data_IF_732768423197
#
_entry.id   IF_732768423197
#
_cell.length_a   1.000
_cell.length_b   1.000
_cell.length_c   1.000
_cell.angle_alpha   90.00
_cell.angle_beta   90.00
_cell.angle_gamma   90.00
#
_symmetry.space_group_name_H-M   'P 1'
#
loop_
_entity.id
_entity.type
_entity.pdbx_description
1 polymer ?
#
# COMPACT_ATOMS: atom_id res chain seq x y z
N UNK A 1 18.34 3.26 -8.16
CA UNK A 1 17.41 3.62 -7.98
C UNK A 1 16.63 4.15 -9.69
N UNK A 2 15.63 4.38 -9.86
CA UNK A 2 14.81 4.62 -11.14
C UNK A 2 14.83 6.19 -11.32
N UNK A 3 14.26 6.77 -10.23
CA UNK A 3 13.80 8.04 -10.20
C UNK A 3 14.41 8.71 -9.21
N UNK A 4 15.07 9.40 -8.97
CA UNK A 4 15.37 10.06 -7.21
C UNK A 4 15.25 11.45 -7.21
N UNK A 5 14.28 11.71 -6.75
CA UNK A 5 13.98 13.55 -6.03
C UNK A 5 14.55 13.78 -4.84
N UNK A 6 14.96 15.00 -4.22
CA UNK A 6 15.79 15.29 -2.86
C UNK A 6 15.29 17.05 -3.53
N UNK A 7 14.84 17.52 -2.14
CA UNK A 7 14.72 19.05 -1.84
C UNK A 7 14.18 19.72 -2.88
N UNK A 8 13.11 19.02 -4.16
CA UNK A 8 12.43 19.15 -5.30
C UNK A 8 10.53 19.52 -4.95
N UNK A 9 10.46 20.93 -5.16
CA UNK A 9 9.26 21.63 -5.31
C UNK A 9 8.45 21.93 -6.34
N UNK A 10 7.35 21.55 -6.47
CA UNK A 10 6.36 21.68 -7.48
C UNK A 10 7.00 21.12 -8.79
N UNK A 11 7.80 20.09 -9.56
CA UNK A 11 7.91 19.23 -10.17
C UNK A 11 6.62 18.10 -10.87
N UNK A 12 6.75 17.59 -11.62
CA UNK A 12 6.16 16.76 -12.51
C UNK A 12 6.81 15.48 -12.63
N UNK A 13 6.91 14.31 -12.18
CA UNK A 13 7.36 13.30 -12.19
C UNK A 13 6.07 12.40 -13.05
N UNK A 14 6.00 12.10 -14.24
CA UNK A 14 4.88 11.54 -15.24
C UNK A 14 5.58 10.45 -16.65
N UNK A 15 4.66 9.33 -16.73
CA UNK A 15 5.27 8.83 -17.78
C UNK A 15 6.72 7.80 -17.94
N UNK A 16 7.08 7.70 -16.59
CA UNK A 16 8.30 7.03 -16.71
C UNK A 16 8.56 5.48 -16.55
N UNK A 17 8.78 4.55 -16.81
CA UNK A 17 9.11 3.54 -16.86
C UNK A 17 10.40 2.62 -15.84
N UNK A 18 10.57 1.91 -15.10
CA UNK A 18 11.34 1.47 -14.41
C UNK A 18 11.08 -0.14 -13.83
N UNK A 19 12.11 -0.78 -14.20
CA UNK A 19 12.06 -1.84 -14.44
C UNK A 19 13.48 -2.71 -13.68
N UNK A 20 13.43 -3.47 -12.34
CA UNK A 20 14.53 -4.32 -12.21
C UNK A 20 15.60 -3.55 -11.21
N UNK A 21 15.06 -2.27 -10.52
CA UNK A 21 15.34 -1.43 -9.62
C UNK A 21 15.92 -1.22 -8.21
N UNK A 22 16.58 -0.96 -7.95
CA UNK A 22 16.67 -1.13 -6.02
C UNK A 22 15.29 -0.65 -5.60
N UNK A 23 14.95 0.90 -5.86
CA UNK A 23 14.49 1.84 -5.60
C UNK A 23 13.74 1.91 -7.13
N UNK A 24 12.87 1.97 -7.30
CA UNK A 24 11.67 2.59 -8.12
C UNK A 24 11.89 4.41 -8.25
N UNK A 25 11.18 4.92 -7.51
CA UNK A 25 10.30 5.62 -7.31
C UNK A 25 11.22 6.44 -5.99
N UNK A 26 12.08 7.51 -6.09
CA UNK A 26 12.29 7.74 -4.67
C UNK A 26 12.08 9.23 -4.66
N UNK A 27 11.39 9.94 -3.49
CA UNK A 27 10.90 11.09 -3.46
C UNK A 27 11.02 11.61 -2.05
N UNK A 28 12.13 12.40 -1.67
CA UNK A 28 12.59 13.11 -0.61
C UNK A 28 12.36 14.26 -0.05
N UNK A 29 12.23 14.78 0.68
CA UNK A 29 12.19 16.11 1.62
C UNK A 29 11.70 17.29 0.49
N UNK A 30 10.47 16.93 -0.21
CA UNK A 30 10.37 17.73 -1.17
C UNK A 30 8.12 17.71 -0.83
N UNK A 31 7.94 19.11 -1.58
CA UNK A 31 6.43 19.50 -1.71
C UNK A 31 5.85 19.96 -2.68
N UNK A 32 4.72 19.34 -3.33
CA UNK A 32 3.55 20.18 -4.24
C UNK A 32 4.20 19.15 -5.20
N UNK A 33 4.69 17.97 -5.56
CA UNK A 33 4.75 17.24 -6.44
C UNK A 33 3.45 17.01 -7.47
N UNK A 34 3.40 16.25 -8.30
CA UNK A 34 2.86 15.82 -9.37
C UNK A 34 3.46 14.07 -9.93
N UNK A 35 3.40 13.24 -9.19
CA UNK A 35 3.59 11.42 -9.75
C UNK A 35 2.24 11.07 -9.96
N UNK A 36 2.44 11.32 -11.74
CA UNK A 36 1.55 10.06 -12.14
C UNK A 36 1.72 9.39 -13.06
N UNK A 37 0.98 8.11 -13.87
CA UNK A 37 0.83 7.59 -14.66
C UNK A 37 2.04 6.94 -14.70
N UNK A 38 3.51 6.39 -14.13
CA UNK A 38 4.42 5.85 -13.90
C UNK A 38 4.30 4.74 -13.83
N UNK A 39 5.27 3.68 -13.75
CA UNK A 39 5.26 2.12 -13.90
C UNK A 39 6.72 1.49 -13.27
N UNK A 40 6.39 1.00 -12.31
CA UNK A 40 7.46 0.31 -11.58
C UNK A 40 7.41 -1.39 -11.63
N UNK A 41 8.35 -2.07 -12.20
CA UNK A 41 8.01 -3.35 -12.17
C UNK A 41 9.43 -3.95 -11.98
N UNK A 42 9.56 -5.01 -10.58
CA UNK A 42 10.20 -5.81 -9.92
C UNK A 42 11.77 -4.92 -9.13
N UNK A 43 10.88 -3.72 -8.47
CA UNK A 43 12.25 -3.38 -7.55
C UNK A 43 12.17 -3.79 -6.65
N UNK A 44 13.17 -3.90 -5.76
CA UNK A 44 13.63 -5.09 -5.24
C UNK A 44 12.85 -4.75 -3.13
N UNK A 45 13.14 -2.99 -2.63
CA UNK A 45 13.16 -2.32 -1.45
C UNK A 45 11.99 -2.19 -1.55
N UNK A 46 11.99 -0.72 -2.21
CA UNK A 46 10.45 0.05 -2.57
C UNK A 46 9.97 0.12 -4.21
N UNK A 47 8.97 0.38 -4.47
CA UNK A 47 7.98 0.34 -5.33
C UNK A 47 7.40 2.27 -6.01
N UNK A 48 7.63 2.73 -4.62
CA UNK A 48 7.63 4.21 -4.75
C UNK A 48 7.89 4.57 -2.97
N UNK A 49 8.68 5.07 -2.93
CA UNK A 49 8.91 5.98 -1.80
C UNK A 49 8.81 7.33 -1.40
N UNK A 50 8.21 7.56 -0.54
CA UNK A 50 7.55 8.89 -0.19
C UNK A 50 8.36 9.12 1.17
N UNK A 51 9.28 9.62 1.38
CA UNK A 51 9.97 10.35 2.70
C UNK A 51 10.06 11.49 2.95
N UNK A 52 9.06 12.20 3.85
CA UNK A 52 9.24 13.89 4.14
C UNK A 52 8.52 14.13 2.84
N UNK A 53 7.48 13.73 2.37
CA UNK A 53 6.78 14.79 1.18
C UNK A 53 5.76 14.89 1.52
N UNK A 54 5.24 16.48 1.19
CA UNK A 54 3.76 16.99 1.43
C UNK A 54 3.37 17.34 0.32
N UNK A 55 1.87 17.90 0.80
CA UNK A 55 0.89 18.44 -0.25
C UNK A 55 1.33 18.04 -1.41
N UNK A 56 1.35 16.72 -1.95
CA UNK A 56 1.99 16.26 -3.10
C UNK A 56 0.53 15.08 -3.64
N UNK A 57 0.66 14.87 -5.10
CA UNK A 57 -0.33 14.17 -5.31
C UNK A 57 0.45 13.09 -6.54
N UNK A 58 -0.46 11.75 -5.62
CA UNK A 58 0.52 10.45 -6.13
C UNK A 58 -0.71 9.77 -7.00
N UNK A 59 -0.95 10.03 -8.40
CA UNK A 59 -2.01 9.08 -8.96
C UNK A 59 -1.87 8.39 -10.27
N UNK A 60 -2.32 7.12 -10.25
CA UNK A 60 -2.22 6.45 -11.64
C UNK A 60 -1.40 5.51 -11.67
N UNK A 61 -0.39 5.54 -10.82
CA UNK A 61 0.90 4.97 -10.81
C UNK A 61 0.59 3.22 -10.93
N UNK A 62 1.50 2.54 -11.53
CA UNK A 62 1.36 1.21 -11.80
C UNK A 62 2.66 0.49 -11.22
N UNK A 63 2.51 -0.25 -10.16
CA UNK A 63 3.75 -0.78 -8.87
C UNK A 63 3.19 -2.08 -8.66
N UNK A 64 4.11 -2.94 -9.31
CA UNK A 64 4.12 -4.37 -8.81
C UNK A 64 5.47 -5.26 -9.05
N UNK A 65 5.59 -6.27 -8.37
CA UNK A 65 6.37 -7.11 -8.25
C UNK A 65 7.93 -6.69 -7.08
N UNK A 66 7.30 -6.03 -6.19
CA UNK A 66 8.19 -5.54 -5.11
C UNK A 66 8.41 -6.35 -4.18
N UNK A 67 10.39 -6.80 -4.34
CA UNK A 67 10.11 -7.99 -3.64
C UNK A 67 11.39 -8.21 -3.19
N UNK A 68 12.20 -8.19 -1.80
CA UNK A 68 13.15 -8.33 -1.24
C UNK A 68 13.88 -9.92 -1.79
N UNK A 69 14.55 -9.68 -2.58
CA UNK A 69 15.54 -10.85 -3.13
C UNK A 69 16.97 -11.01 -3.01
N UNK A 70 17.79 -9.76 -2.23
CA UNK A 70 19.01 -9.81 -1.63
C UNK A 70 19.06 -10.51 -0.78
N UNK A 71 18.30 -10.32 0.37
CA UNK A 71 18.34 -10.82 1.74
C UNK A 71 16.74 -11.13 2.34
N UNK A 72 16.40 -11.98 1.70
CA UNK A 72 14.87 -12.51 2.40
C UNK A 72 14.66 -12.68 3.74
N UNK A 73 15.58 -13.24 4.17
CA UNK A 73 15.87 -13.01 5.82
C UNK A 73 15.78 -11.60 6.67
N UNK A 74 15.77 -11.11 5.96
CA UNK A 74 16.14 -9.30 6.50
C UNK A 74 14.56 -8.91 7.62
N UNK A 75 14.85 -8.86 8.52
CA UNK A 75 13.42 -8.50 9.37
C UNK A 75 13.55 -6.93 9.15
N UNK A 76 11.92 -6.37 8.22
CA UNK A 76 11.79 -5.04 8.14
C UNK A 76 12.44 -5.01 6.46
N UNK A 77 13.00 -5.73 5.86
CA UNK A 77 13.44 -5.44 4.51
C UNK A 77 13.09 -5.63 3.09
N UNK A 78 11.58 -5.79 3.74
CA UNK A 78 10.59 -6.39 2.67
C UNK A 78 10.16 -5.59 1.62
N UNK A 79 9.81 -6.44 0.42
CA UNK A 79 9.80 -5.21 -0.59
C UNK A 79 8.36 -4.63 -0.59
N UNK A 80 8.55 -3.62 -0.96
CA UNK A 80 6.76 -2.17 -0.17
C UNK A 80 6.90 -2.07 -1.50
N UNK A 81 5.14 -1.99 -2.07
CA UNK A 81 4.86 -1.25 -3.10
C UNK A 81 4.93 0.08 -2.94
N UNK A 82 4.49 0.43 -2.07
CA UNK A 82 4.43 2.14 -1.48
C UNK A 82 4.59 2.02 -0.09
N UNK A 83 5.55 2.78 0.26
CA UNK A 83 6.30 3.18 1.33
C UNK A 83 6.00 4.98 1.79
N UNK A 84 5.87 5.11 2.93
CA UNK A 84 5.35 6.32 3.15
C UNK A 84 6.16 6.44 4.65
N UNK A 85 7.02 7.71 5.19
CA UNK A 85 8.20 7.62 5.75
C UNK A 85 7.98 9.32 5.82
N UNK A 86 6.85 10.10 6.94
CA UNK A 86 7.16 11.16 7.64
C UNK A 86 6.36 12.51 6.74
N UNK A 87 5.37 11.61 6.10
CA UNK A 87 4.81 12.24 5.25
C UNK A 87 3.38 12.60 5.00
N UNK A 88 3.11 14.05 4.67
CA UNK A 88 1.40 14.34 5.34
C UNK A 88 0.99 15.12 4.47
N UNK A 89 -0.84 15.17 4.43
CA UNK A 89 -1.07 15.79 3.51
C UNK A 89 -1.15 15.75 2.17
N UNK A 90 -0.69 14.45 1.53
CA UNK A 90 -0.40 14.18 -0.03
C UNK A 90 -1.80 13.48 -0.06
N UNK A 91 -2.52 13.78 -1.05
CA UNK A 91 -3.29 12.50 -1.60
C UNK A 91 -3.11 11.71 -2.76
N UNK A 92 -3.13 10.31 -2.62
CA UNK A 92 -2.88 9.23 -3.20
C UNK A 92 -4.04 8.19 -3.88
N UNK A 93 -4.13 8.68 -5.11
CA UNK A 93 -5.67 7.85 -5.79
C UNK A 93 -5.43 7.28 -6.89
N UNK A 94 -6.11 6.44 -7.10
CA UNK A 94 -6.02 5.65 -8.21
C UNK A 94 -4.71 4.55 -8.55
N UNK A 95 -4.16 4.26 -8.03
CA UNK A 95 -2.90 3.17 -8.16
C UNK A 95 -3.09 2.18 -7.83
N UNK A 96 -1.94 1.32 -8.47
CA UNK A 96 -2.26 -0.07 -9.07
C UNK A 96 -0.87 -0.47 -8.02
N UNK A 97 -1.28 -1.42 -7.03
CA UNK A 97 -0.16 -1.92 -5.79
C UNK A 97 -0.32 -3.37 -5.64
N UNK A 98 0.58 -3.77 -6.76
CA UNK A 98 0.32 -5.77 -7.07
C UNK A 98 1.37 -6.13 -6.69
N UNK A 99 1.07 -7.65 -6.15
CA UNK A 99 2.54 -8.91 -6.64
C UNK A 99 3.40 -8.45 -5.63
N UNK A 100 3.67 -7.26 -4.45
CA UNK A 100 4.18 -7.16 -3.77
C UNK A 100 4.32 -7.59 -2.33
N UNK A 101 5.34 -7.60 -1.94
CA UNK A 101 5.20 -8.37 -0.08
C UNK A 101 4.74 -7.99 0.29
N UNK A 102 4.60 -6.15 0.74
CA UNK A 102 3.76 -5.63 1.26
C UNK A 102 3.16 -4.54 0.19
N UNK A 103 2.09 -4.20 0.09
CA UNK A 103 1.33 -3.34 -0.45
C UNK A 103 1.52 -1.59 -0.16
N UNK A 104 0.92 -1.54 0.81
CA UNK A 104 1.51 -0.04 1.63
C UNK A 104 2.10 -0.34 3.12
N UNK A 105 3.20 0.05 3.04
CA UNK A 105 3.69 0.49 4.54
C UNK A 105 3.85 2.17 5.08
N UNK A 106 3.25 2.24 6.23
CA UNK A 106 2.92 4.14 6.20
C UNK A 106 3.69 3.62 8.21
N UNK A 107 4.51 4.90 8.40
CA UNK A 107 5.26 4.87 10.14
C UNK A 107 5.82 6.58 10.14
N UNK A 108 5.84 6.57 11.25
CA UNK A 108 6.90 7.80 11.45
C UNK A 108 5.80 9.00 11.16
N UNK A 109 4.50 8.66 11.81
CA UNK A 109 3.50 9.83 11.78
C UNK A 109 3.14 10.23 10.40
N UNK A 110 2.94 9.53 9.30
CA UNK A 110 2.91 9.50 8.02
C UNK A 110 1.01 9.69 7.95
N UNK A 111 0.03 10.51 8.88
CA UNK A 111 -0.83 10.68 8.80
C UNK A 111 -1.40 11.77 8.03
N UNK A 112 -2.90 11.89 7.94
CA UNK A 112 -3.65 12.77 6.81
C UNK A 112 -3.41 12.91 5.40
N UNK A 113 -2.82 11.83 5.00
CA UNK A 113 -2.70 11.76 3.72
C UNK A 113 -4.10 10.84 3.05
N UNK A 114 -5.39 11.31 1.82
CA UNK A 114 -6.21 11.47 1.33
C UNK A 114 -5.79 9.45 1.12
N UNK A 115 -5.85 8.41 1.09
CA UNK A 115 -5.75 7.31 0.27
C UNK A 115 -7.38 6.87 -0.39
N UNK A 116 -7.80 7.04 -1.44
CA UNK A 116 -8.04 7.06 -1.89
C UNK A 116 -8.46 6.05 -3.46
N UNK A 117 -9.36 5.02 -4.02
CA UNK A 117 -9.45 4.66 -4.89
C UNK A 117 -7.98 3.20 -5.87
N UNK A 118 -7.70 3.39 -4.95
CA UNK A 118 -6.40 2.60 -4.83
C UNK A 118 -6.64 1.41 -4.88
N UNK A 119 -5.98 0.50 -5.71
CA UNK A 119 -6.25 -1.17 -5.77
C UNK A 119 -4.95 -1.89 -4.98
N UNK A 120 -5.03 -2.69 -3.94
CA UNK A 120 -4.44 -3.04 -3.71
C UNK A 120 -4.42 -4.89 -3.83
N UNK A 121 -3.60 -5.66 -4.74
CA UNK A 121 -3.73 -6.77 -5.53
C UNK A 121 -2.61 -7.48 -5.42
N UNK A 122 -3.13 -8.71 -4.53
CA UNK A 122 -2.20 -10.21 -4.17
C UNK A 122 -0.85 -9.81 -3.63
N UNK A 123 -0.84 -8.89 -2.88
CA UNK A 123 0.25 -8.64 -1.65
C UNK A 123 0.11 -9.27 -0.37
N UNK A 124 0.83 -10.12 0.09
CA UNK A 124 0.52 -11.56 1.10
C UNK A 124 0.02 -10.33 2.48
N UNK A 125 0.57 -8.83 2.50
CA UNK A 125 0.35 -7.82 3.56
C UNK A 125 -0.30 -6.90 2.73
N UNK A 126 -1.44 -6.53 2.83
CA UNK A 126 -1.97 -5.52 2.10
C UNK A 126 -1.46 -3.90 2.57
N UNK A 127 -1.16 -4.14 4.44
CA UNK A 127 -1.05 -2.66 4.56
C UNK A 127 -0.23 -3.23 6.27
N UNK A 128 1.07 -2.60 5.85
CA UNK A 128 2.14 -2.14 7.59
C UNK A 128 1.58 -0.97 7.99
N UNK A 129 1.12 -0.89 9.14
CA UNK A 129 0.46 0.68 9.75
C UNK A 129 1.41 0.47 10.91
N UNK A 130 1.99 1.51 11.20
CA UNK A 130 3.31 1.71 12.38
C UNK A 130 2.60 3.19 13.06
N UNK A 131 1.87 3.12 13.63
CA UNK A 131 1.08 4.27 14.44
C UNK A 131 0.00 3.78 15.43
N UNK A 132 -0.34 5.02 16.09
CA UNK A 132 -1.38 4.67 17.48
C UNK A 132 -2.55 5.40 17.36
N UNK A 133 -2.51 6.57 15.80
CA UNK A 133 -3.79 7.42 15.73
C UNK A 133 -5.47 6.33 14.51
N UNK A 134 -6.11 6.02 14.84
CA UNK A 134 -7.29 5.87 13.99
C UNK A 134 -7.26 6.53 12.20
N UNK A 135 -6.89 6.13 11.21
CA UNK A 135 -7.12 6.19 9.93
C UNK A 135 -8.30 5.87 8.98
N UNK A 136 -8.97 6.94 8.67
CA UNK A 136 -10.09 6.25 7.76
C UNK A 136 -10.14 6.87 6.25
N UNK A 137 -10.03 5.51 5.47
CA UNK A 137 -9.89 5.33 4.03
C UNK A 137 -10.87 5.17 3.50
N UNK A 138 -11.10 5.39 2.42
CA UNK A 138 -12.63 5.23 1.37
C UNK A 138 -12.03 4.90 0.20
N UNK A 139 -13.04 3.73 -0.41
CA UNK A 139 -13.02 3.51 -1.79
C UNK A 139 -11.75 2.74 -2.43
N UNK A 140 -11.00 2.02 -1.88
CA UNK A 140 -10.16 1.35 -2.25
C UNK A 140 -10.17 -0.05 -2.91
N UNK A 141 -9.99 -0.81 -3.68
CA UNK A 141 -9.93 -1.66 -3.78
C UNK A 141 -9.01 -3.02 -3.55
N UNK A 142 -9.76 -3.88 -2.84
CA UNK A 142 -8.74 -4.68 -2.51
C UNK A 142 -8.53 -6.23 -2.47
N UNK A 143 -8.03 -7.11 -3.09
CA UNK A 143 -8.18 -8.18 -4.06
C UNK A 143 -8.57 -9.57 -2.87
N UNK A 144 -8.30 -9.24 -1.62
CA UNK A 144 -8.70 -9.88 -0.49
C UNK A 144 -10.02 -9.66 0.72
N UNK A 145 -10.88 -8.39 0.03
CA UNK A 145 -12.13 -8.26 0.42
C UNK A 145 -13.16 -8.69 -0.11
N UNK A 146 -13.81 -9.56 1.25
CA UNK A 146 -14.79 -10.56 1.21
C UNK A 146 -16.16 -10.23 1.72
N UNK A 147 -16.41 -9.25 2.14
CA UNK A 147 -17.78 -8.31 1.59
C UNK A 147 -18.78 -8.33 1.09
N UNK A 148 -19.49 -7.53 0.79
CA UNK A 148 -20.50 -8.09 0.09
C UNK A 148 -21.43 -6.48 -0.25
N UNK A 149 -21.85 -6.66 -1.89
CA UNK A 149 -22.68 -4.95 -1.53
C UNK A 149 -23.64 -5.46 -2.28
N UNK A 150 -25.11 -5.00 -1.51
CA UNK A 150 -26.73 -5.32 -1.63
C UNK A 150 -27.19 -4.39 -2.31
N UNK A 151 -26.68 -3.20 -2.24
CA UNK A 151 -27.50 -1.97 -2.89
C UNK A 151 -26.93 -1.91 -4.64
N UNK A 152 -25.88 -2.56 -4.64
CA UNK A 152 -25.49 -2.58 -5.97
C UNK A 152 -24.89 -1.59 -6.49
N UNK A 153 -24.33 -0.50 -5.19
CA UNK A 153 -23.54 0.78 -5.81
C UNK A 153 -22.00 0.61 -6.48
N UNK A 154 -21.56 -0.54 -6.40
CA UNK A 154 -20.22 -1.31 -7.11
C UNK A 154 -19.47 -0.40 -5.14
N UNK A 155 -19.59 -0.12 -4.06
CA UNK A 155 -18.88 -0.42 -2.97
C UNK A 155 -19.66 -1.15 -1.83
N UNK A 156 -18.89 -1.86 -0.88
CA UNK A 156 -18.92 -2.92 0.01
C UNK A 156 -19.58 -2.41 1.23
N UNK A 157 -20.68 -2.81 1.84
CA UNK A 157 -21.34 -2.77 2.93
C UNK A 157 -20.72 -2.64 4.25
N UNK A 158 -19.37 -3.48 3.53
CA UNK A 158 -18.87 -3.52 5.18
C UNK A 158 -17.99 -3.51 5.23
N UNK A 159 -17.18 -2.24 6.29
CA UNK A 159 -16.04 -1.98 6.66
C UNK A 159 -15.03 -2.71 6.53
N UNK A 160 -13.96 -2.59 5.50
CA UNK A 160 -12.22 -3.09 5.66
C UNK A 160 -11.27 -2.78 6.44
N UNK A 161 -11.09 -3.89 7.15
CA UNK A 161 -9.91 -3.33 8.32
C UNK A 161 -8.51 -4.23 8.04
N UNK A 162 -7.41 -3.54 7.01
CA UNK A 162 -6.54 -4.54 6.51
C UNK A 162 -5.59 -4.86 7.44
N UNK A 163 -6.33 -4.43 8.44
CA UNK A 163 -4.36 -5.05 9.79
C UNK A 163 -5.88 -4.95 11.16
N UNK A 164 -5.12 -6.53 11.74
CA UNK A 164 -5.97 -5.91 13.35
C UNK A 164 -4.65 -6.17 14.83
N UNK A 165 -4.92 -5.80 15.79
CA UNK A 165 -4.10 -6.26 16.78
C UNK A 165 -3.35 -7.46 17.10
N UNK A 166 -3.41 -8.32 16.31
CA UNK A 166 -2.67 -9.67 16.44
C UNK A 166 -1.67 -9.40 15.37
N UNK A 167 -1.70 -8.68 13.88
CA UNK A 167 -0.81 -8.36 13.10
C UNK A 167 0.62 -7.67 13.48
N UNK A 168 -0.35 -6.25 14.32
CA UNK A 168 0.77 -5.32 14.77
C UNK A 168 1.63 -6.45 15.99
N UNK A 169 1.02 -7.30 16.86
CA UNK A 169 2.02 -8.01 17.46
C UNK A 169 2.94 -9.12 17.13
N UNK A 170 2.65 -9.45 15.67
CA UNK A 170 3.03 -10.48 14.86
C UNK A 170 4.77 -9.61 14.28
N UNK A 171 4.16 -7.99 14.12
CA UNK A 171 5.49 -7.41 13.33
C UNK A 171 6.30 -7.12 14.73
N UNK A 172 5.86 -7.29 15.68
CA UNK A 172 6.88 -6.82 17.03
C UNK A 172 7.43 -7.92 17.56
N UNK A 173 6.86 -9.26 17.63
CA UNK A 173 7.54 -10.30 17.47
C UNK A 173 7.44 -11.95 16.41
N UNK A 174 8.18 -11.44 15.34
CA UNK A 174 7.94 -11.85 14.47
C UNK A 174 7.99 -13.64 14.32
N UNK A 175 8.86 -14.19 15.96
CA UNK A 175 8.46 -15.38 16.30
C UNK A 175 6.93 -16.32 16.62
N UNK A 176 6.42 -15.70 17.27
CA UNK A 176 5.25 -15.33 17.19
C UNK A 176 4.29 -16.05 15.98
N UNK A 177 4.82 -15.51 15.04
CA UNK A 177 3.93 -16.32 13.91
C UNK A 177 4.46 -18.24 13.79
N UNK A 178 4.61 -18.61 14.36
CA UNK A 178 4.60 -20.13 14.74
C UNK A 178 3.16 -20.48 15.24
N UNK A 179 2.59 -19.36 16.19
CA UNK A 179 1.49 -19.58 16.34
C UNK A 179 -0.21 -19.23 15.91
N UNK A 180 -0.29 -18.38 14.73
CA UNK A 180 -1.02 -17.80 13.93
C UNK A 180 -2.20 -18.68 13.46
N UNK A 181 -2.07 -20.23 13.93
CA UNK A 181 -3.40 -21.22 13.80
C UNK A 181 -3.80 -21.43 14.74
N UNK A 182 -2.78 -21.24 15.91
CA UNK A 182 -2.96 -21.32 17.13
C UNK A 182 -4.56 -20.96 17.52
N UNK A 183 -5.46 -22.05 18.48
CA UNK A 183 -6.91 -21.84 19.44
C UNK A 183 -6.39 -20.26 20.14
N UNK A 184 -5.05 -19.59 20.91
CA UNK A 184 -5.37 -18.76 21.21
C UNK A 184 -5.28 -17.43 20.37
N UNK A 185 -4.53 -17.53 19.31
CA UNK A 185 -4.69 -15.92 18.31
C UNK A 185 -6.13 -16.20 17.64
N UNK A 186 -6.64 -17.19 17.55
CA UNK A 186 -7.79 -17.29 16.79
C UNK A 186 -9.56 -16.49 18.15
N UNK A 187 -8.93 -17.00 19.48
CA UNK A 187 -9.84 -16.50 20.45
C UNK A 187 -9.44 -15.24 20.52
N UNK A 188 -8.69 -14.63 20.07
CA UNK A 188 -8.05 -12.98 20.61
C UNK A 188 -8.63 -12.59 19.54
N UNK A 189 -8.43 -13.03 18.23
CA UNK A 189 -9.07 -12.21 17.13
C UNK A 189 -10.35 -12.16 17.43
N UNK A 190 -11.64 -13.17 17.88
CA UNK A 190 -12.48 -13.48 18.16
C UNK A 190 -12.97 -12.22 18.77
N UNK A 191 -11.92 -12.50 20.32
CA UNK A 191 -12.36 -10.83 21.54
C UNK A 191 -12.69 -10.20 20.84
N UNK A 192 -11.53 -9.24 20.01
CA UNK A 192 -11.32 -8.28 19.18
C UNK A 192 -12.62 -7.76 18.51
N UNK A 193 -12.87 -9.26 17.91
CA UNK A 193 -14.36 -8.69 17.50
C UNK A 193 -15.18 -8.63 18.19
N UNK A 194 -15.75 -8.64 18.63
CA UNK A 194 -16.98 -8.87 20.15
C UNK A 194 -16.97 -8.02 21.09
N UNK A 195 -15.71 -7.27 21.15
CA UNK A 195 -15.30 -6.23 21.88
C UNK A 195 -14.64 -5.08 21.26
N UNK A 196 -14.86 -4.62 20.20
CA UNK A 196 -14.67 -3.29 19.54
C UNK A 196 -13.34 -2.17 20.42
N UNK A 197 -13.82 -2.58 21.71
CA UNK A 197 -13.17 -1.29 22.52
C UNK A 197 -11.47 -1.98 22.97
N UNK A 198 -11.41 -3.23 22.58
CA UNK A 198 -9.83 -3.36 22.83
C UNK A 198 -9.05 -3.43 21.49
N UNK A 199 -9.93 -3.17 20.91
CA UNK A 199 -9.08 -3.11 18.88
C UNK A 199 -7.95 -2.03 19.78
N UNK A 200 -6.45 -2.19 19.25
CA UNK A 200 -5.80 -1.23 18.60
C UNK A 200 -6.32 -0.32 17.49
N UNK A 201 -5.81 1.00 17.70
CA UNK A 201 -6.32 1.73 16.57
C UNK A 201 -5.21 1.37 15.00
N UNK A 202 -5.96 1.48 13.96
CA UNK A 202 -5.61 1.31 12.71
C UNK A 202 -6.18 1.39 12.10
N UNK A 203 -6.24 1.22 10.69
CA UNK A 203 -6.56 1.93 9.15
C UNK A 203 -7.98 0.99 8.96
N UNK A 204 -8.94 2.05 8.68
CA UNK A 204 -10.24 0.98 8.30
C UNK A 204 -10.83 2.10 7.00
N UNK A 205 -11.22 1.12 5.86
CA UNK A 205 -12.04 1.78 4.50
C UNK A 205 -13.25 1.53 5.17
N UNK A 206 -14.00 2.50 4.85
CA UNK A 206 -15.62 2.33 5.31
C UNK A 206 -15.97 1.95 4.10
N UNK A 207 -15.96 2.25 2.98
CA UNK A 207 -16.49 1.82 1.33
C UNK A 207 -15.62 1.41 0.67
N UNK A 208 -15.25 0.07 0.52
CA UNK A 208 -14.30 -0.49 0.16
C UNK A 208 -14.76 -0.91 -1.64
N UNK A 209 -14.34 -0.92 -2.69
CA UNK A 209 -14.62 -0.73 -4.31
C UNK A 209 -14.58 -2.48 -4.04
N UNK A 210 -15.81 -2.56 -5.03
CA UNK A 210 -15.92 -4.05 -5.63
C UNK A 210 -15.71 -4.54 -6.44
N UNK A 211 -15.05 -3.47 -7.13
CA UNK A 211 -14.02 -3.33 -8.43
C UNK A 211 -13.00 -2.98 -8.37
N UNK A 212 -11.98 -2.80 -8.79
CA UNK A 212 -11.07 -2.30 -9.73
C UNK A 212 -11.35 -1.05 -10.55
N UNK A 213 -11.08 0.29 -9.97
CA UNK A 213 -11.58 1.21 -10.94
C UNK A 213 -9.81 1.65 -11.64
N UNK A 214 -9.03 0.98 -11.62
CA UNK A 214 -7.48 1.61 -12.60
C UNK A 214 -7.52 1.59 -14.03
N UNK A 215 -7.54 2.59 -14.55
CA UNK A 215 -7.88 2.85 -16.00
C UNK A 215 -6.29 2.96 -16.15
N UNK A 216 -5.48 2.04 -17.04
CA UNK A 216 -4.36 2.24 -17.59
C UNK A 216 -4.20 3.17 -18.92
N UNK A 217 -3.61 3.83 -18.73
CA UNK A 217 -3.18 4.88 -20.42
C UNK A 217 -2.78 4.48 -21.15
N UNK A 218 -2.82 4.07 -22.44
CA UNK A 218 -2.60 3.64 -23.67
C UNK A 218 -0.92 3.03 -23.48
N UNK A 219 -0.32 4.31 -22.82
CA UNK A 219 1.17 3.78 -22.82
C UNK A 219 1.37 3.00 -21.42
N UNK A 220 1.14 3.28 -20.94
CA UNK A 220 0.70 1.90 -19.57
C UNK A 220 0.47 0.92 -20.07
N UNK A 221 -0.60 0.52 -20.65
CA UNK A 221 -1.14 -0.65 -21.40
C UNK A 221 -0.58 -1.71 -21.75
N UNK A 222 0.32 -0.55 -22.92
CA UNK A 222 1.29 -1.45 -23.43
C UNK A 222 2.85 -1.43 -23.04
N UNK A 223 3.17 -1.00 -21.80
CA UNK A 223 4.44 -1.57 -21.05
C UNK A 223 3.62 -2.87 -20.56
N UNK A 224 2.51 -2.68 -19.84
CA UNK A 224 2.34 -4.00 -18.91
C UNK A 224 2.19 -5.16 -19.89
N UNK A 225 1.49 -5.22 -20.42
CA UNK A 225 1.59 -6.44 -21.76
C UNK A 225 2.47 -6.77 -22.41
N UNK A 226 3.58 -6.17 -22.59
CA UNK A 226 5.14 -5.92 -22.99
C UNK A 226 6.13 -6.85 -21.78
N UNK A 227 5.71 -6.23 -20.97
CA UNK A 227 6.24 -6.89 -19.43
C UNK A 227 5.95 -8.24 -18.91
N UNK A 228 4.44 -8.33 -18.90
CA UNK A 228 3.52 -9.55 -18.66
C UNK A 228 3.87 -10.63 -19.53
N UNK A 229 4.08 -9.87 -20.87
CA UNK A 229 4.45 -11.67 -21.91
C UNK A 229 6.17 -12.16 -21.92
N UNK A 230 7.15 -11.61 -20.82
CA UNK A 230 8.43 -11.88 -21.01
C UNK A 230 8.27 -12.54 -19.44
N UNK A 231 7.39 -12.60 -18.58
CA UNK A 231 7.27 -12.94 -17.47
C UNK A 231 6.92 -14.08 -17.39
#
# INVERSE_FOLDING_TARGET
>A
YGVHYMYSYTNVVSDNLVVNSRIGYALMQSKFLTVENNLSFNSNNHGLLLNFITKSTIKNNYITGVRQRQNPQAIGAEGKALFIYNSLFNTIEGNWFARSQIGIHLTAGSEDNKIIGNSFINNPIQVKYVSSRDQNWNGNYWSNYLGWDSNGDGLGDVTFEPNDGVDKMLWQYPEAKLLMNSPAILTLRWVQREFPVLKPSGIRDHSPLMTSYFKATKKQALAIKQFESKS
#
